data_IF_343628886121
#
_entry.id   IF_343628886121
#
_cell.length_a   1.000
_cell.length_b   1.000
_cell.length_c   1.000
_cell.angle_alpha   90.00
_cell.angle_beta   90.00
_cell.angle_gamma   90.00
#
_symmetry.space_group_name_H-M   'P 1'
#
loop_
_entity.id
_entity.type
_entity.pdbx_description
1 polymer ?
#
# COMPACT_ATOMS: atom_id res chain seq x y z
N UNK A 1 -28.54 4.30 -2.73
CA UNK A 1 -28.05 3.09 -2.02
C UNK A 1 -26.61 3.10 -1.96
N UNK A 2 -26.24 3.65 -0.97
CA UNK A 2 -24.81 4.20 0.03
C UNK A 2 -24.47 3.47 1.27
N UNK A 3 -25.20 2.31 1.49
CA UNK A 3 -24.79 1.59 2.93
C UNK A 3 -24.25 0.23 2.94
N UNK A 4 -22.63 0.85 1.50
CA UNK A 4 -22.08 -0.28 1.66
C UNK A 4 -20.97 -0.36 1.96
N UNK A 5 -20.49 -0.91 3.44
CA UNK A 5 -19.13 -0.56 4.12
C UNK A 5 -18.88 0.37 4.99
N UNK A 6 -19.07 0.44 5.82
CA UNK A 6 -18.42 1.11 6.93
C UNK A 6 -17.03 1.45 7.01
N UNK A 7 -16.21 0.46 6.29
CA UNK A 7 -14.76 0.22 5.84
C UNK A 7 -14.44 1.70 4.95
N UNK A 8 -15.71 1.40 3.65
CA UNK A 8 -15.43 2.49 2.57
C UNK A 8 -15.32 3.81 3.06
N UNK A 9 -16.65 4.19 3.86
CA UNK A 9 -17.11 5.36 4.59
C UNK A 9 -15.68 5.77 5.34
N UNK A 10 -15.29 5.06 5.90
CA UNK A 10 -13.83 5.63 6.99
C UNK A 10 -12.37 5.78 6.58
N UNK A 11 -12.31 5.11 5.02
CA UNK A 11 -11.81 5.27 4.06
C UNK A 11 -11.11 6.39 3.57
N UNK A 12 -12.64 6.96 3.13
CA UNK A 12 -12.92 8.40 2.08
C UNK A 12 -13.36 9.61 3.57
N UNK A 13 -13.02 9.18 4.94
CA UNK A 13 -12.70 10.10 5.87
C UNK A 13 -11.59 11.30 5.31
N UNK A 14 -10.93 12.35 5.20
CA UNK A 14 -9.99 12.94 4.99
C UNK A 14 -8.70 12.58 6.13
N UNK A 15 -8.91 12.96 7.48
CA UNK A 15 -7.90 12.19 8.73
C UNK A 15 -7.86 10.77 8.40
N UNK A 16 -8.04 9.75 7.61
CA UNK A 16 -7.77 8.45 6.99
C UNK A 16 -7.09 8.30 6.03
N UNK A 17 -7.95 9.15 4.95
CA UNK A 17 -7.21 9.35 3.47
C UNK A 17 -5.58 10.12 3.10
N UNK A 18 -5.51 10.88 3.81
CA UNK A 18 -4.40 11.61 4.13
C UNK A 18 -3.44 11.66 5.40
N UNK A 19 -3.42 10.18 6.04
CA UNK A 19 -2.66 10.06 7.07
C UNK A 19 -2.14 8.85 5.83
N UNK A 20 -0.62 9.57 5.80
CA UNK A 20 0.45 7.60 5.68
C UNK A 20 0.56 6.86 6.49
N UNK A 21 0.57 5.86 5.64
CA UNK A 21 1.08 4.23 6.52
C UNK A 21 2.43 4.79 7.61
N UNK A 22 2.34 4.00 8.90
CA UNK A 22 3.82 4.19 9.61
C UNK A 22 4.46 3.15 8.75
N UNK A 23 4.74 2.42 8.22
CA UNK A 23 5.48 1.57 7.26
C UNK A 23 5.55 2.71 5.90
N UNK A 24 5.21 3.19 5.33
CA UNK A 24 5.47 4.10 3.97
C UNK A 24 6.70 5.20 4.98
N UNK A 25 5.94 5.77 6.24
CA UNK A 25 7.37 7.07 6.73
C UNK A 25 8.40 6.61 7.55
N UNK A 26 8.28 5.09 8.02
CA UNK A 26 9.52 4.41 8.07
C UNK A 26 10.53 4.38 7.22
N UNK A 27 9.92 3.51 6.13
CA UNK A 27 10.66 3.27 4.76
C UNK A 27 11.50 4.93 3.88
N UNK A 28 10.61 5.89 4.34
CA UNK A 28 10.96 7.16 3.53
C UNK A 28 12.16 7.85 4.92
N UNK A 29 11.21 7.34 5.71
CA UNK A 29 13.11 7.62 7.29
C UNK A 29 14.23 6.89 6.74
N UNK A 30 14.42 6.09 6.70
CA UNK A 30 15.01 5.39 6.70
C UNK A 30 16.58 5.45 4.94
N UNK A 31 15.87 5.86 4.32
CA UNK A 31 16.76 6.52 3.09
C UNK A 31 17.21 5.31 1.79
N UNK A 32 16.92 4.43 1.91
CA UNK A 32 17.43 3.17 0.91
C UNK A 32 16.29 3.64 -0.48
N UNK A 33 16.42 3.34 -1.48
CA UNK A 33 15.98 3.23 -2.44
C UNK A 33 15.10 1.84 -2.38
N UNK A 34 14.20 2.32 -2.18
CA UNK A 34 13.21 0.98 -2.30
C UNK A 34 11.87 0.54 -4.18
N UNK A 35 11.98 -0.23 -4.05
CA UNK A 35 11.41 -0.59 -5.76
C UNK A 35 9.94 -0.94 -5.46
N UNK A 36 9.10 -0.11 -6.44
CA UNK A 36 7.49 -0.47 -6.52
C UNK A 36 7.30 -1.35 -7.36
N UNK A 37 6.37 -2.67 -6.70
CA UNK A 37 5.92 -3.44 -7.77
C UNK A 37 4.42 -3.49 -8.09
N UNK A 38 4.23 -3.74 -9.79
CA UNK A 38 2.71 -3.02 -9.28
C UNK A 38 1.69 -4.56 -8.77
N UNK A 39 1.02 -4.30 -8.49
CA UNK A 39 0.06 -5.56 -7.48
C UNK A 39 -0.50 -6.68 -8.21
N UNK A 40 -0.59 -6.33 -9.01
CA UNK A 40 -1.46 -7.54 -9.96
C UNK A 40 -0.32 -7.95 -11.11
N UNK A 41 0.96 -7.52 -11.62
CA UNK A 41 1.56 -8.00 -12.28
C UNK A 41 2.96 -8.78 -11.33
N UNK A 42 2.38 -10.00 -11.09
CA UNK A 42 3.97 -11.40 -10.65
C UNK A 42 4.89 -11.65 -11.44
N UNK A 43 4.91 -10.90 -12.27
CA UNK A 43 5.76 -11.58 -13.65
C UNK A 43 7.16 -10.49 -13.09
N UNK A 44 6.48 -9.54 -13.03
CA UNK A 44 7.29 -8.57 -12.82
C UNK A 44 7.90 -8.45 -11.47
N UNK A 45 7.75 -9.40 -10.09
CA UNK A 45 8.21 -9.25 -8.76
C UNK A 45 9.16 -10.32 -9.00
N UNK A 46 10.37 -10.00 -9.09
CA UNK A 46 12.06 -10.61 -9.24
C UNK A 46 11.88 -11.67 -8.01
N UNK A 47 11.50 -11.29 -6.89
CA UNK A 47 11.64 -11.68 -5.24
C UNK A 47 10.67 -13.27 -6.04
N UNK A 48 9.72 -13.39 -6.27
CA UNK A 48 8.80 -14.64 -6.56
C UNK A 48 9.69 -16.15 -6.81
N UNK A 49 10.89 -15.43 -8.14
CA UNK A 49 11.89 -16.29 -8.79
C UNK A 49 12.13 -17.38 -7.62
N UNK A 50 12.81 -16.14 -6.98
CA UNK A 50 13.57 -17.53 -5.43
C UNK A 50 12.78 -18.21 -4.66
N UNK A 51 11.78 -18.09 -4.64
CA UNK A 51 10.66 -18.34 -3.35
C UNK A 51 10.04 -19.87 -4.08
N UNK A 52 10.03 -20.44 -5.16
CA UNK A 52 9.39 -21.42 -5.55
C UNK A 52 8.22 -21.62 -5.94
#
# INVERSE_FOLDING_TARGET
>A
DSKCCAIHIMKRQPDFANQKLTLEKIVEDSGPKFELYPKYHCECNWIKRYWG
#
